data_IF_740271011412
#
_entry.id   IF_740271011412
#
_cell.length_a   1.000
_cell.length_b   1.000
_cell.length_c   1.000
_cell.angle_alpha   90.00
_cell.angle_beta   90.00
_cell.angle_gamma   90.00
#
_symmetry.space_group_name_H-M   'P 1'
#
loop_
_entity.id
_entity.type
_entity.pdbx_description
1 polymer ?
#
# COMPACT_ATOMS: atom_id res chain seq x y z
N UNK A 1 -24.26 34.97 -12.03
CA UNK A 1 -24.38 33.23 -11.04
C UNK A 1 -24.66 32.14 -12.06
N UNK A 2 -25.13 32.19 -13.16
CA UNK A 2 -24.88 30.84 -14.20
C UNK A 2 -23.90 30.51 -14.66
N UNK A 3 -23.13 31.84 -14.82
CA UNK A 3 -21.81 31.88 -15.78
C UNK A 3 -20.64 30.87 -14.77
N UNK A 4 -21.17 31.26 -13.44
CA UNK A 4 -20.23 31.07 -12.33
C UNK A 4 -20.01 29.38 -12.39
N UNK A 5 -21.93 29.03 -12.19
CA UNK A 5 -21.98 27.45 -12.10
C UNK A 5 -21.94 26.58 -13.07
N UNK A 6 -21.37 27.17 -14.03
CA UNK A 6 -21.31 26.56 -15.48
C UNK A 6 -19.77 26.38 -15.72
N UNK A 7 -19.03 27.36 -15.12
CA UNK A 7 -17.49 27.08 -15.24
C UNK A 7 -17.18 26.71 -13.95
N UNK A 8 -17.60 26.32 -13.58
CA UNK A 8 -17.53 25.61 -11.70
C UNK A 8 -17.79 23.78 -12.18
N UNK A 9 -18.93 23.79 -12.67
CA UNK A 9 -19.09 21.99 -13.20
C UNK A 9 -18.41 22.08 -14.15
N UNK A 10 -18.40 22.52 -15.22
CA UNK A 10 -16.91 21.98 -16.92
C UNK A 10 -15.69 22.06 -15.62
N UNK A 11 -15.01 22.79 -14.52
CA UNK A 11 -14.11 22.58 -13.77
C UNK A 11 -13.27 20.85 -13.72
N UNK A 12 -15.24 21.23 -12.41
CA UNK A 12 -14.91 19.61 -12.00
C UNK A 12 -15.39 18.58 -12.64
N UNK A 13 -16.05 18.85 -13.70
CA UNK A 13 -15.87 17.54 -14.93
C UNK A 13 -14.66 17.19 -15.38
N UNK A 14 -13.25 17.95 -15.79
CA UNK A 14 -12.54 17.68 -15.89
C UNK A 14 -11.61 17.26 -15.12
N UNK A 15 -11.24 17.84 -13.82
CA UNK A 15 -10.62 16.81 -12.78
C UNK A 15 -11.61 15.27 -12.04
N UNK A 16 -12.41 14.93 -12.46
CA UNK A 16 -13.09 13.86 -12.34
C UNK A 16 -12.43 12.59 -13.61
N UNK A 17 -12.52 13.52 -14.93
CA UNK A 17 -12.08 12.51 -15.69
C UNK A 17 -10.21 12.71 -16.23
N UNK A 18 -9.89 13.55 -15.40
CA UNK A 18 -8.30 13.47 -14.96
C UNK A 18 -7.69 12.24 -14.24
N UNK A 19 -8.46 12.31 -13.01
CA UNK A 19 -8.13 11.46 -12.20
C UNK A 19 -8.86 9.67 -12.70
N UNK A 20 -9.48 10.18 -13.23
CA UNK A 20 -10.37 8.59 -13.50
C UNK A 20 -9.96 8.26 -14.90
N UNK A 21 -8.84 8.85 -15.49
CA UNK A 21 -8.21 8.50 -17.05
C UNK A 21 -7.96 6.78 -16.97
N UNK A 22 -7.37 6.50 -16.39
CA UNK A 22 -7.14 4.66 -16.06
C UNK A 22 -8.42 3.87 -16.05
N UNK A 23 -9.31 4.42 -15.23
CA UNK A 23 -10.55 3.68 -15.17
C UNK A 23 -11.85 3.78 -16.29
N UNK A 24 -11.49 5.07 -17.11
CA UNK A 24 -12.61 5.69 -17.96
C UNK A 24 -11.86 4.92 -19.58
N UNK A 25 -10.29 4.77 -19.15
CA UNK A 25 -9.99 4.42 -21.16
C UNK A 25 -9.26 3.08 -21.29
N UNK A 26 -8.79 2.67 -19.93
CA UNK A 26 -8.47 1.43 -20.10
C UNK A 26 -9.77 0.05 -19.43
N UNK A 27 -9.50 -0.95 -20.53
CA UNK A 27 -10.17 -1.80 -20.44
C UNK A 27 -10.04 -2.72 -19.10
N UNK A 28 -11.17 -2.58 -18.16
CA UNK A 28 -10.38 -3.77 -17.14
C UNK A 28 -9.52 -2.39 -15.65
N UNK A 29 -9.74 -1.25 -16.16
CA UNK A 29 -9.35 -0.17 -15.35
C UNK A 29 -10.20 -0.15 -13.72
N UNK A 30 -9.27 -0.15 -12.83
CA UNK A 30 -9.50 0.19 -11.51
C UNK A 30 -8.45 0.93 -11.05
N UNK A 31 -9.06 1.69 -9.49
CA UNK A 31 -8.34 2.84 -9.12
C UNK A 31 -7.43 1.73 -8.52
N UNK A 32 -6.00 2.35 -8.09
CA UNK A 32 -4.73 1.47 -7.93
C UNK A 32 -5.14 1.54 -6.15
N UNK A 33 -5.02 -0.02 -6.07
CA UNK A 33 -4.72 -0.17 -4.51
C UNK A 33 -3.95 0.65 -3.54
N UNK A 34 -4.85 1.80 -2.69
CA UNK A 34 -3.84 1.86 -1.57
C UNK A 34 -3.17 1.57 -0.34
N UNK A 35 -3.91 -0.06 -0.51
CA UNK A 35 -4.02 -0.54 0.73
C UNK A 35 -2.28 -1.11 0.10
N UNK A 36 -1.25 -1.53 1.32
CA UNK A 36 0.23 -1.75 1.58
C UNK A 36 -0.04 -3.23 1.06
N UNK A 37 -1.02 -3.99 1.45
CA UNK A 37 -0.90 -5.39 1.66
C UNK A 37 -1.74 -6.08 -0.02
N UNK A 38 -2.43 -5.00 -0.14
CA UNK A 38 -3.14 -5.51 -1.70
C UNK A 38 -1.98 -4.69 -2.67
N UNK A 39 -1.24 -4.50 -2.81
CA UNK A 39 -0.16 -3.88 -3.52
C UNK A 39 0.82 -4.70 -4.20
N UNK A 40 0.92 -5.33 -5.37
CA UNK A 40 1.85 -6.00 -6.05
C UNK A 40 3.22 -6.01 -5.65
N UNK A 41 3.41 -4.30 -6.47
CA UNK A 41 4.95 -3.81 -6.41
C UNK A 41 5.34 -3.46 -5.01
N UNK A 42 4.61 -3.51 -3.59
CA UNK A 42 5.10 -3.29 -2.66
C UNK A 42 5.59 -4.97 -2.26
N UNK A 43 4.68 -5.67 -2.26
CA UNK A 43 4.58 -7.07 -2.22
C UNK A 43 6.05 -7.75 -2.73
N UNK A 44 6.38 -7.55 -3.73
CA UNK A 44 7.47 -7.50 -4.72
C UNK A 44 8.68 -7.78 -4.41
N UNK A 45 8.75 -6.14 -3.53
CA UNK A 45 9.63 -5.33 -2.43
C UNK A 45 9.52 -6.09 -1.25
N UNK A 46 8.78 -7.13 -0.58
CA UNK A 46 9.06 -7.52 0.74
C UNK A 46 8.60 -6.70 1.52
N UNK A 47 7.78 -5.88 1.54
CA UNK A 47 7.03 -4.80 1.99
C UNK A 47 5.79 -4.67 2.69
N UNK A 48 5.42 -5.42 3.62
CA UNK A 48 4.19 -6.23 4.48
C UNK A 48 3.92 -5.08 5.42
N UNK A 49 2.35 -5.54 6.06
CA UNK A 49 1.40 -4.43 7.24
C UNK A 49 2.53 -4.57 7.82
N UNK A 50 2.96 -3.32 8.87
CA UNK A 50 4.11 -2.93 9.78
C UNK A 50 3.68 -4.12 11.01
N UNK A 51 2.43 -4.36 11.43
CA UNK A 51 2.04 -4.93 12.23
C UNK A 51 2.35 -6.65 11.69
N UNK A 52 2.18 -6.88 10.62
CA UNK A 52 2.76 -8.69 10.17
C UNK A 52 4.25 -8.49 10.07
N UNK A 53 5.32 -8.06 10.02
CA UNK A 53 6.47 -7.57 9.81
C UNK A 53 6.92 -7.93 11.82
N UNK A 54 6.06 -6.84 12.28
CA UNK A 54 6.60 -6.83 13.62
C UNK A 54 6.34 -8.14 14.23
N UNK A 55 5.20 -8.61 14.16
CA UNK A 55 4.94 -10.44 14.13
C UNK A 55 5.64 -11.24 13.84
N UNK A 56 6.22 -11.09 12.68
CA UNK A 56 7.36 -12.52 12.29
C UNK A 56 8.39 -12.24 12.32
N UNK A 57 8.67 -10.39 12.89
CA UNK A 57 10.19 -10.17 13.72
C UNK A 57 10.12 -10.45 15.19
N UNK A 58 9.14 -10.79 15.72
CA UNK A 58 9.12 -11.10 17.23
C UNK A 58 9.13 -12.78 17.24
N UNK A 59 8.72 -13.76 16.10
CA UNK A 59 8.48 -15.16 16.02
C UNK A 59 10.24 -15.66 15.73
N UNK A 60 10.79 -14.69 15.18
CA UNK A 60 12.20 -15.00 14.82
C UNK A 60 13.18 -14.69 16.05
N UNK A 61 13.16 -15.78 16.97
CA UNK A 61 14.18 -16.08 18.27
C UNK A 61 15.47 -15.53 17.60
N UNK A 62 16.20 -14.83 18.46
CA UNK A 62 17.49 -14.33 17.96
C UNK A 62 18.74 -15.00 18.53
N UNK A 63 18.16 -16.20 19.45
CA UNK A 63 18.63 -17.12 20.03
C UNK A 63 18.30 -18.15 20.46
N UNK A 64 18.41 -19.42 20.06
CA UNK A 64 18.17 -20.83 20.85
C UNK A 64 18.69 -20.75 22.08
N UNK A 65 18.09 -21.15 23.62
CA UNK A 65 18.24 -20.95 24.60
C UNK A 65 19.47 -22.08 24.88
N UNK A 66 19.97 -23.33 23.75
CA UNK A 66 20.85 -24.05 23.44
C UNK A 66 22.07 -23.17 23.06
N UNK A 67 21.86 -22.00 22.86
CA UNK A 67 23.31 -21.50 22.16
C UNK A 67 23.85 -20.30 23.16
N UNK A 68 22.89 -20.12 23.86
CA UNK A 68 23.13 -18.90 25.46
C UNK A 68 23.90 -19.94 26.41
N UNK A 69 23.20 -21.16 26.43
CA UNK A 69 23.61 -21.96 27.30
C UNK A 69 25.17 -22.14 27.11
N UNK A 70 25.38 -22.77 25.54
CA UNK A 70 27.04 -23.06 25.56
C UNK A 70 27.87 -21.76 25.25
N UNK A 71 27.09 -20.60 25.69
CA UNK A 71 28.29 -19.79 25.47
C UNK A 71 28.67 -19.07 26.96
N UNK A 72 27.47 -19.62 27.66
CA UNK A 72 27.38 -19.37 29.19
C UNK A 72 28.63 -20.62 29.62
N UNK A 73 28.73 -21.34 29.34
CA UNK A 73 29.57 -22.49 29.83
C UNK A 73 31.29 -22.39 29.07
N UNK A 74 31.10 -22.00 28.55
CA UNK A 74 32.93 -21.37 27.91
C UNK A 74 33.51 -20.17 29.03
#
# INVERSE_FOLDING_TARGET
MLDTILITLLIVAICVLLLGVRVFFVKGGKFPNAHVSGNKALRDKGIGCIQSQDREARRKRPFSIDELEKSLEK
#
